data_IF_756578307753
#
_entry.id   IF_756578307753
#
_cell.length_a   1.000
_cell.length_b   1.000
_cell.length_c   1.000
_cell.angle_alpha   90.00
_cell.angle_beta   90.00
_cell.angle_gamma   90.00
#
_symmetry.space_group_name_H-M   'P 1'
#
loop_
_entity.id
_entity.type
_entity.pdbx_description
1 polymer ?
#
# COMPACT_ATOMS: atom_id res chain seq x y z
N UNK A 1 -13.32 2.72 -11.14
CA UNK A 1 -12.60 3.16 -9.96
C UNK A 1 -10.95 3.30 -10.07
N UNK A 2 -10.02 4.43 -10.45
CA UNK A 2 -8.77 3.90 -10.68
C UNK A 2 -7.89 4.02 -9.18
N UNK A 3 -6.99 3.11 -8.86
CA UNK A 3 -6.26 2.91 -7.75
C UNK A 3 -4.68 3.16 -7.20
N UNK A 4 -3.99 3.69 -7.27
CA UNK A 4 -2.82 3.45 -6.72
C UNK A 4 -2.62 3.14 -5.64
N UNK A 5 -1.75 2.33 -5.43
CA UNK A 5 -1.16 1.57 -4.34
C UNK A 5 0.49 1.43 -3.76
N UNK A 6 0.87 2.16 -2.94
CA UNK A 6 2.37 2.31 -2.39
C UNK A 6 2.36 2.21 -1.22
N UNK A 7 3.76 2.01 -0.79
CA UNK A 7 4.18 1.68 0.76
C UNK A 7 5.11 2.06 1.32
N UNK A 8 6.14 2.37 2.13
CA UNK A 8 7.37 2.55 2.75
C UNK A 8 8.01 3.44 2.26
N UNK A 9 7.48 4.13 2.06
CA UNK A 9 8.32 5.96 1.46
C UNK A 9 9.44 6.15 2.49
N UNK A 10 8.97 6.32 3.62
CA UNK A 10 10.20 6.42 4.54
C UNK A 10 10.60 7.57 4.46
N UNK A 11 9.48 8.80 4.45
CA UNK A 11 10.05 10.74 4.62
C UNK A 11 10.30 11.00 3.31
N UNK A 12 9.89 10.46 2.12
CA UNK A 12 9.98 11.35 0.96
C UNK A 12 9.13 10.30 -0.45
N UNK A 13 8.42 11.23 -1.28
CA UNK A 13 7.57 11.19 -2.30
C UNK A 13 8.37 11.35 -3.70
N UNK A 14 8.97 10.21 -4.27
CA UNK A 14 9.60 10.48 -5.51
C UNK A 14 8.36 11.44 -6.16
N UNK A 15 8.80 12.20 -7.33
CA UNK A 15 7.81 12.96 -8.11
C UNK A 15 7.58 11.71 -9.27
N UNK A 16 7.87 10.68 -9.69
CA UNK A 16 7.09 9.71 -10.49
C UNK A 16 6.42 9.45 -10.05
N UNK A 17 6.07 8.91 -8.71
CA UNK A 17 4.67 9.05 -8.20
C UNK A 17 3.49 9.63 -8.64
N UNK A 18 3.47 10.87 -8.77
CA UNK A 18 2.87 12.39 -9.21
C UNK A 18 2.39 12.12 -10.33
N UNK A 19 3.56 11.58 -11.33
CA UNK A 19 3.21 11.28 -12.66
C UNK A 19 2.29 9.95 -13.28
N UNK A 20 3.20 9.00 -12.68
CA UNK A 20 2.27 7.74 -12.63
C UNK A 20 1.28 7.27 -12.29
N UNK A 21 0.42 8.55 -10.53
CA UNK A 21 -0.47 8.21 -10.47
C UNK A 21 -1.57 9.51 -10.56
N UNK A 22 -1.15 10.39 -11.99
CA UNK A 22 -2.22 11.46 -12.53
C UNK A 22 -3.46 10.93 -12.55
N UNK A 23 -3.94 9.75 -13.26
CA UNK A 23 -5.22 9.76 -13.56
C UNK A 23 -5.54 8.81 -12.78
N UNK A 24 -5.50 8.28 -11.33
CA UNK A 24 -5.49 7.55 -10.26
C UNK A 24 -7.08 8.35 -9.58
N UNK A 25 -8.12 7.65 -9.14
CA UNK A 25 -9.08 8.50 -8.28
C UNK A 25 -8.90 8.59 -6.83
N UNK A 26 -7.89 7.26 -6.26
CA UNK A 26 -7.45 7.16 -5.00
C UNK A 26 -6.48 6.25 -4.59
N UNK A 27 -5.78 7.12 -3.94
CA UNK A 27 -4.31 6.12 -3.38
C UNK A 27 -4.71 5.32 -1.76
N UNK A 28 -3.75 4.40 -1.53
CA UNK A 28 -3.44 3.64 -0.66
C UNK A 28 -2.19 3.79 -0.26
N UNK A 29 -1.94 3.96 0.83
CA UNK A 29 -0.75 3.70 1.48
C UNK A 29 -0.78 3.10 2.44
N UNK A 30 -0.04 2.04 2.33
CA UNK A 30 0.13 0.53 3.19
C UNK A 30 1.31 0.56 4.09
N UNK A 31 1.54 1.70 4.94
CA UNK A 31 2.08 2.39 6.09
C UNK A 31 3.52 2.59 5.67
N UNK A 32 4.53 2.91 7.00
CA UNK A 32 5.80 3.87 7.00
C UNK A 32 5.86 4.54 5.87
N UNK A 33 4.82 6.04 5.93
CA UNK A 33 5.37 7.05 5.83
C UNK A 33 6.31 7.83 5.95
N UNK A 34 6.87 7.50 7.41
CA UNK A 34 8.53 7.93 7.73
C UNK A 34 7.87 9.48 8.54
N UNK A 35 6.88 10.21 7.96
CA UNK A 35 6.80 11.48 8.02
C UNK A 35 4.85 12.02 7.86
N UNK A 36 4.77 13.29 8.76
CA UNK A 36 3.60 13.84 8.40
C UNK A 36 3.72 14.43 7.11
N UNK A 37 4.64 15.11 6.29
CA UNK A 37 4.71 15.75 5.29
C UNK A 37 4.17 14.68 4.63
N UNK A 38 4.39 13.16 4.20
CA UNK A 38 4.05 12.36 3.45
C UNK A 38 2.88 12.36 3.32
N UNK A 39 2.08 12.24 4.29
CA UNK A 39 0.64 12.02 4.27
C UNK A 39 -0.12 13.33 3.68
N UNK A 40 0.40 14.73 4.60
CA UNK A 40 -0.49 15.62 3.44
C UNK A 40 -0.40 15.89 2.78
N UNK A 41 1.32 15.76 1.91
CA UNK A 41 1.38 15.81 0.35
C UNK A 41 0.68 14.61 -0.35
N UNK A 42 0.53 13.60 -0.35
CA UNK A 42 -0.01 12.69 -1.27
C UNK A 42 -2.10 13.04 -0.86
N UNK A 43 -2.65 13.64 0.36
CA UNK A 43 -4.03 13.67 0.78
C UNK A 43 -4.08 14.94 -0.43
N UNK A 44 -2.90 16.09 -0.31
CA UNK A 44 -3.38 17.12 -1.48
C UNK A 44 -3.45 16.76 -2.68
N UNK A 45 -2.58 16.00 -3.04
CA UNK A 45 -2.81 15.55 -4.45
C UNK A 45 -4.19 14.55 -4.91
N UNK A 46 -4.35 13.54 -4.23
CA UNK A 46 -5.46 12.61 -4.24
C UNK A 46 -6.08 11.81 -2.60
N UNK A 47 -7.42 12.20 -3.39
CA UNK A 47 -8.23 11.08 -1.79
C UNK A 47 -6.94 9.92 -1.34
N UNK A 48 -7.03 9.75 -0.23
CA UNK A 48 -6.10 9.06 0.35
C UNK A 48 -6.19 8.47 1.73
N UNK A 49 -6.12 6.64 2.01
CA UNK A 49 -6.12 5.96 2.99
C UNK A 49 -5.20 5.55 3.12
N UNK A 50 -4.43 6.07 4.46
CA UNK A 50 -3.61 5.42 4.96
C UNK A 50 -3.44 4.38 6.42
N UNK A 51 -2.27 3.62 6.48
CA UNK A 51 -2.41 3.45 7.93
C UNK A 51 -0.95 3.32 8.48
N UNK A 52 -0.74 3.49 9.38
CA UNK A 52 1.01 3.33 9.60
C UNK A 52 1.28 1.99 9.89
N UNK A 53 3.02 2.54 10.20
CA UNK A 53 3.71 1.30 9.64
C UNK A 53 4.63 1.37 11.62
N UNK A 54 5.67 0.13 11.62
CA UNK A 54 6.03 -0.08 12.88
C UNK A 54 7.33 1.35 13.00
N UNK A 55 7.57 1.93 12.08
CA UNK A 55 8.49 3.13 11.53
C UNK A 55 7.59 4.39 11.64
N UNK A 56 6.71 4.25 11.99
CA UNK A 56 5.51 5.54 11.94
C UNK A 56 5.79 6.23 13.39
N UNK A 57 6.20 7.56 13.80
CA UNK A 57 6.00 8.45 14.75
C UNK A 57 4.67 8.37 15.09
N UNK A 58 4.49 9.00 15.96
CA UNK A 58 3.37 9.77 16.87
C UNK A 58 2.59 10.74 16.02
N UNK A 59 3.31 11.68 15.24
CA UNK A 59 1.99 12.02 14.55
C UNK A 59 1.30 11.51 13.04
N UNK A 60 2.33 10.93 12.48
CA UNK A 60 1.88 9.55 11.59
C UNK A 60 0.71 9.09 11.75
N UNK A 61 0.70 8.38 13.31
CA UNK A 61 -0.10 7.52 14.30
C UNK A 61 -1.75 8.15 14.63
N UNK A 62 -1.43 9.03 14.77
CA UNK A 62 -2.60 10.27 15.14
C UNK A 62 -3.23 10.72 13.62
N UNK A 63 -2.53 10.65 12.78
CA UNK A 63 -3.79 11.28 11.35
C UNK A 63 -3.84 10.05 10.62
N UNK A 64 -3.56 8.57 10.71
CA UNK A 64 -3.81 7.63 10.13
C UNK A 64 -4.44 6.37 11.13
N UNK A 65 -4.02 5.61 11.01
CA UNK A 65 -5.26 4.04 11.38
C UNK A 65 -4.42 2.98 11.49
N UNK A 66 -4.14 1.96 12.20
CA UNK A 66 -3.18 0.78 12.51
C UNK A 66 -4.20 -0.23 11.33
N UNK A 67 -5.43 -0.04 11.09
CA UNK A 67 -5.65 -0.63 9.81
C UNK A 67 -6.79 -0.04 9.06
N UNK A 68 -7.25 -0.09 7.54
CA UNK A 68 -8.06 0.51 7.01
C UNK A 68 -8.99 -0.64 6.75
N UNK A 69 -10.51 -0.72 6.69
CA UNK A 69 -11.10 -1.99 6.38
C UNK A 69 -12.14 -0.97 5.59
N UNK A 70 -12.95 -1.43 4.56
CA UNK A 70 -13.74 -0.39 3.40
C UNK A 70 -14.32 -1.19 2.56
N UNK A 71 -15.32 -0.32 1.89
CA UNK A 71 -15.28 -1.24 0.58
C UNK A 71 -15.62 -0.11 -0.43
N UNK A 72 -15.10 -0.77 -1.45
CA UNK A 72 -15.07 -0.07 -3.28
C UNK A 72 -16.04 -0.76 -4.13
N UNK A 73 -16.77 -0.15 -4.51
CA UNK A 73 -17.78 -0.59 -5.25
C UNK A 73 -18.53 -2.31 -4.50
N UNK A 74 -18.19 -3.50 -5.16
CA UNK A 74 -18.79 -4.34 -4.53
C UNK A 74 -18.00 -5.37 -3.41
N UNK A 75 -16.68 -4.42 -3.62
CA UNK A 75 -15.03 -5.65 -2.96
C UNK A 75 -15.12 -5.10 -1.50
N UNK A 76 -14.68 -5.71 -0.35
CA UNK A 76 -14.26 -5.82 0.41
C UNK A 76 -12.77 -5.40 0.52
N UNK A 77 -12.37 -3.98 1.63
CA UNK A 77 -10.89 -4.39 1.51
C UNK A 77 -10.03 -3.98 2.59
N UNK A 78 -9.22 -4.87 3.35
CA UNK A 78 -8.60 -4.69 4.62
C UNK A 78 -6.87 -4.09 4.20
N UNK A 79 -6.58 -2.89 4.49
CA UNK A 79 -5.05 -2.67 4.95
C UNK A 79 -4.78 -2.70 6.19
N UNK A 80 -3.21 -2.89 6.35
CA UNK A 80 -2.51 -2.97 7.31
C UNK A 80 -1.41 -3.51 7.07
N UNK A 81 -0.10 -2.50 7.72
CA UNK A 81 1.28 -2.59 7.05
C UNK A 81 2.05 -3.86 7.24
N UNK A 82 2.06 -4.56 8.47
CA UNK A 82 3.13 -5.80 8.83
C UNK A 82 1.72 -6.69 8.40
N UNK A 83 1.57 -7.03 7.23
CA UNK A 83 0.77 -8.12 6.67
C UNK A 83 1.29 -9.31 6.58
N UNK A 84 2.38 -9.70 5.73
CA UNK A 84 2.93 -11.47 5.91
C UNK A 84 2.03 -11.87 4.11
N UNK A 85 2.26 -12.64 4.06
CA UNK A 85 1.59 -13.67 2.74
C UNK A 85 0.94 -15.13 2.90
N UNK A 86 0.04 -15.48 1.89
CA UNK A 86 -0.61 -16.76 2.45
C UNK A 86 0.06 -18.14 2.83
N UNK A 87 -0.05 -18.57 3.56
CA UNK A 87 0.58 -19.12 4.45
C UNK A 87 1.60 -19.00 5.64
N UNK A 88 1.73 -17.57 5.70
CA UNK A 88 2.79 -17.04 6.43
C UNK A 88 2.22 -15.19 6.90
N UNK A 89 0.61 -14.76 7.00
CA UNK A 89 0.14 -13.89 7.72
C UNK A 89 0.39 -13.66 9.09
N UNK A 90 0.95 -12.13 9.21
CA UNK A 90 1.28 -11.67 10.74
C UNK A 90 0.23 -12.23 11.30
N UNK A 91 0.24 -12.41 13.19
CA UNK A 91 -0.86 -12.73 13.89
C UNK A 91 -2.09 -11.99 13.88
N UNK A 92 -1.34 -10.46 13.89
CA UNK A 92 -2.99 -9.56 14.13
C UNK A 92 -3.55 -9.49 12.36
N UNK A 93 -2.57 -9.28 11.74
CA UNK A 93 -3.26 -9.90 10.00
C UNK A 93 -4.26 -11.04 9.36
N UNK A 94 -4.08 -12.20 10.00
CA UNK A 94 -4.40 -13.19 10.29
C UNK A 94 -6.20 -13.33 11.12
N UNK A 95 -5.80 -12.60 12.56
CA UNK A 95 -7.22 -11.99 13.11
C UNK A 95 -8.45 -11.33 12.19
N UNK A 96 -7.59 -10.32 11.89
CA UNK A 96 -8.36 -9.59 11.00
C UNK A 96 -8.89 -10.05 9.81
N UNK A 97 -8.22 -10.64 8.73
CA UNK A 97 -8.71 -11.40 7.87
C UNK A 97 -9.52 -12.35 8.24
N UNK A 98 -9.72 -12.96 9.48
CA UNK A 98 -10.74 -14.19 9.88
C UNK A 98 -11.64 -13.27 10.17
N UNK A 99 -11.81 -12.97 11.02
CA UNK A 99 -12.91 -11.55 11.16
C UNK A 99 -13.83 -10.68 10.07
N UNK A 100 -12.77 -10.41 9.42
CA UNK A 100 -13.44 -9.14 8.46
C UNK A 100 -13.86 -9.77 7.13
N UNK A 101 -13.08 -10.77 6.64
CA UNK A 101 -12.90 -11.60 5.54
C UNK A 101 -13.06 -10.49 4.45
N UNK A 102 -11.95 -10.13 3.91
CA UNK A 102 -11.72 -9.39 2.84
C UNK A 102 -11.71 -10.01 1.57
N UNK A 103 -12.00 -8.91 0.46
CA UNK A 103 -11.82 -9.91 -0.43
C UNK A 103 -10.51 -9.25 -1.38
N UNK A 104 -10.22 -8.06 -0.75
CA UNK A 104 -8.41 -7.74 -1.17
C UNK A 104 -7.77 -6.98 0.01
N UNK A 105 -6.71 -7.67 -0.31
CA UNK A 105 -5.77 -7.69 1.58
C UNK A 105 -4.35 -6.86 1.04
N UNK A 106 -4.05 -5.69 1.25
CA UNK A 106 -2.99 -5.02 1.34
C UNK A 106 -2.10 -4.49 2.34
N UNK A 107 -1.07 -5.22 2.09
CA UNK A 107 0.60 -4.98 3.44
C UNK A 107 1.44 -3.96 2.77
N UNK A 108 2.11 -3.61 3.46
CA UNK A 108 3.79 -3.65 3.19
C UNK A 108 4.86 -4.19 3.60
N UNK A 109 5.52 -2.88 4.60
CA UNK A 109 6.68 -3.81 5.75
C UNK A 109 7.97 -4.97 5.07
N UNK A 110 7.81 -5.31 3.96
CA UNK A 110 8.61 -6.36 3.46
C UNK A 110 9.87 -6.08 2.32
N UNK A 111 9.44 -4.75 1.45
CA UNK A 111 9.47 -3.98 0.33
C UNK A 111 9.92 -5.26 -0.60
N UNK A 112 8.71 -6.10 -0.53
CA UNK A 112 8.68 -6.91 -1.71
C UNK A 112 7.57 -7.17 -2.35
N UNK A 113 7.65 -6.61 -3.81
CA UNK A 113 5.99 -6.88 -4.91
C UNK A 113 5.74 -8.32 -4.59
N UNK A 114 4.51 -8.63 -3.75
CA UNK A 114 3.83 -9.27 -4.02
C UNK A 114 2.16 -9.53 -4.74
N UNK A 115 1.71 -9.89 -5.68
CA UNK A 115 0.31 -9.95 -6.06
C UNK A 115 0.06 -11.72 -6.34
N UNK A 116 -0.93 -12.07 -4.70
CA UNK A 116 -0.98 -13.45 -4.91
C UNK A 116 -2.95 -13.68 -4.57
N UNK A 117 -3.29 -14.54 -5.33
CA UNK A 117 -4.72 -14.84 -4.95
C UNK A 117 -4.27 -15.74 -3.88
N UNK A 118 -5.34 -15.97 -2.65
CA UNK A 118 -5.46 -16.63 -1.54
C UNK A 118 -6.52 -17.73 -2.04
N UNK A 119 -6.59 -18.48 -2.64
CA UNK A 119 -7.66 -19.29 -2.96
C UNK A 119 -7.94 -20.26 -1.56
N UNK A 120 -7.53 -20.17 -0.58
CA UNK A 120 -8.11 -20.91 0.73
C UNK A 120 -9.49 -19.79 1.77
N UNK A 121 -9.28 -18.63 0.80
CA UNK A 121 -9.76 -17.56 1.61
C UNK A 121 -10.88 -17.21 0.44
N UNK A 122 -10.16 -17.08 -0.80
CA UNK A 122 -10.94 -16.06 -2.12
C UNK A 122 -10.37 -14.88 -1.63
N UNK A 123 -9.05 -14.46 -1.23
CA UNK A 123 -8.69 -13.70 -1.48
C UNK A 123 -7.80 -13.04 -2.26
N UNK A 124 -7.32 -11.84 -2.66
CA UNK A 124 -6.39 -11.39 -3.49
C UNK A 124 -5.54 -10.53 -2.36
N UNK A 125 -3.89 -11.10 -2.41
CA UNK A 125 -3.20 -10.38 -1.66
C UNK A 125 -2.43 -9.38 -2.64
N UNK A 126 -2.11 -8.07 -2.01
CA UNK A 126 -1.18 -7.52 -2.59
C UNK A 126 -0.25 -6.53 -1.60
N UNK A 127 0.88 -6.44 -1.77
CA UNK A 127 2.54 -6.07 -1.16
C UNK A 127 2.87 -4.73 -2.74
N UNK A 128 3.01 -3.49 -2.75
CA UNK A 128 3.59 -3.19 -3.64
C UNK A 128 5.12 -2.59 -3.62
N UNK A 129 5.23 -3.38 -2.96
CA UNK A 129 6.64 -3.50 -2.30
C UNK A 129 7.30 -1.56 -1.60
N UNK A 130 8.50 -1.31 -1.92
CA UNK A 130 8.47 -0.08 -1.47
C UNK A 130 8.80 1.17 -2.58
N UNK A 131 7.87 1.98 -1.71
CA UNK A 131 8.25 3.28 -2.73
C UNK A 131 9.49 4.22 -2.28
N UNK A 132 9.70 4.25 -1.23
CA UNK A 132 11.27 4.90 -0.47
C UNK A 132 12.24 4.54 -1.11
N UNK A 133 13.25 5.49 -0.61
CA UNK A 133 14.80 5.13 -0.64
C UNK A 133 15.35 4.29 0.72
N UNK A 134 14.98 4.22 1.53
CA UNK A 134 15.50 3.10 2.83
C UNK A 134 14.76 1.81 2.76
N UNK A 135 15.75 1.00 3.02
CA UNK A 135 15.35 -0.05 3.00
C UNK A 135 16.10 -1.23 2.51
N UNK A 136 16.18 -2.70 2.19
CA UNK A 136 17.14 -3.69 1.30
C UNK A 136 16.35 -3.59 0.02
N UNK A 137 15.94 -3.56 -0.73
CA UNK A 137 15.03 -3.46 -2.23
C UNK A 137 16.03 -2.95 -2.89
N UNK A 138 16.21 -2.96 -4.08
CA UNK A 138 17.17 -2.45 -5.15
C UNK A 138 16.22 -1.85 -5.57
N UNK A 139 15.24 -1.96 -6.11
CA UNK A 139 14.05 -0.74 -7.21
C UNK A 139 12.88 -0.29 -6.20
N UNK A 140 12.52 0.82 -6.45
CA UNK A 140 11.45 1.39 -6.10
C UNK A 140 10.17 0.67 -6.80
N UNK A 141 9.02 0.95 -6.13
CA UNK A 141 7.91 0.20 -6.74
C UNK A 141 6.50 0.68 -5.69
N UNK A 142 5.77 0.66 -6.85
CA UNK A 142 4.12 0.95 -6.67
C UNK A 142 3.23 0.33 -7.66
N UNK A 143 1.94 -0.23 -7.37
CA UNK A 143 1.13 -0.39 -7.62
C UNK A 143 0.13 0.57 -8.55
N UNK A 144 -0.67 -0.18 -9.72
CA UNK A 144 -2.17 0.46 -10.18
C UNK A 144 -2.84 -0.19 -10.51
N UNK A 145 -4.08 -0.29 -10.59
CA UNK A 145 -5.05 -1.07 -11.11
C UNK A 145 -6.68 -0.66 -10.83
N UNK A 146 -7.23 -1.26 -11.66
CA UNK A 146 -9.15 -0.91 -11.67
C UNK A 146 -10.00 -1.32 -10.62
N UNK A 147 -10.84 -0.72 -10.54
CA UNK A 147 -11.57 -1.64 -9.53
C UNK A 147 -13.11 -1.25 -10.58
N UNK A 148 -13.54 -1.76 -11.11
CA UNK A 148 -15.33 -1.73 -11.92
C UNK A 148 -16.19 -2.56 -11.54
N UNK A 149 -17.56 -2.62 -10.85
CA UNK A 149 -18.12 -3.15 -10.00
C UNK A 149 -17.63 -4.40 -9.47
N UNK A 150 -17.71 -5.67 -9.92
CA UNK A 150 -16.83 -6.61 -9.20
C UNK A 150 -15.54 -6.82 -9.27
N UNK A 151 -14.89 -6.46 -10.39
CA UNK A 151 -13.85 -6.87 -10.97
C UNK A 151 -12.43 -6.02 -10.74
N UNK A 152 -11.82 -6.80 -10.73
CA UNK A 152 -10.28 -6.49 -10.57
C UNK A 152 -9.82 -5.95 -11.89
N UNK A 153 -9.04 -4.89 -12.79
CA UNK A 153 -8.39 -4.89 -13.65
C UNK A 153 -7.12 -4.04 -13.72
N UNK A 154 -6.91 -4.38 -15.41
CA UNK A 154 -5.94 -3.41 -15.48
C UNK A 154 -4.23 -3.28 -14.23
N UNK A 155 -4.04 -4.54 -13.67
CA UNK A 155 -3.65 -4.48 -12.52
C UNK A 155 -1.46 -4.04 -13.15
N UNK A 156 -1.27 -3.26 -12.57
CA UNK A 156 0.32 -3.09 -13.31
C UNK A 156 1.09 -2.77 -11.94
N UNK A 157 2.27 -3.20 -12.14
CA UNK A 157 3.41 -3.09 -11.07
C UNK A 157 4.60 -2.26 -11.59
N UNK A 158 4.73 -1.02 -11.31
CA UNK A 158 5.48 0.14 -11.69
C UNK A 158 7.16 0.30 -11.03
N UNK A 159 8.29 -0.01 -11.39
CA UNK A 159 9.38 0.36 -11.35
C UNK A 159 9.69 1.64 -11.75
N UNK A 160 10.29 2.45 -11.05
CA UNK A 160 10.47 3.48 -11.21
C UNK A 160 11.85 4.50 -10.73
N UNK A 161 12.38 4.14 -10.06
CA UNK A 161 13.80 4.39 -9.86
C UNK A 161 14.39 3.18 -8.81
N UNK A 162 15.65 3.15 -8.53
CA UNK A 162 16.62 2.81 -7.91
C UNK A 162 16.64 3.37 -6.68
N UNK A 163 16.56 2.27 -5.34
CA UNK A 163 16.94 2.69 -4.14
C UNK A 163 18.07 3.67 -4.16
N UNK A 164 18.21 5.14 -3.73
CA UNK A 164 19.02 5.81 -3.19
C UNK A 164 20.59 5.13 -3.64
N UNK A 165 21.02 5.81 -5.20
CA UNK A 165 21.92 6.03 -5.21
C UNK A 165 21.82 7.74 -4.92
N UNK A 166 22.26 8.49 -3.82
CA UNK A 166 22.90 9.52 -3.17
C UNK A 166 23.83 9.95 -4.13
N UNK A 167 23.83 10.77 -5.18
CA UNK A 167 24.74 10.91 -5.96
C UNK A 167 26.07 11.65 -5.14
N UNK A 168 26.96 10.67 -5.18
CA UNK A 168 28.05 11.82 -4.33
C UNK A 168 27.73 13.09 -5.02
#
# INVERSE_FOLDING_TARGET
>A
MKIGVLSDTHGWVDPAVYEHFAGVDEIWHAGDAGNIDVITELEAFRPLRAVWGNCDDFEVRRATKEFHFFRTGTKSVLIIHIGGYPGRYSPRALELINELKPDIFVCGHSHIVKVIYDKSRSMLCINPGAAGRTGMHKVMTMLRFKIEDDRLSDMEVIEFGNRGRTGG
#
